data_IF_962030095908
#
_entry.id   IF_962030095908
#
_cell.length_a   1.000
_cell.length_b   1.000
_cell.length_c   1.000
_cell.angle_alpha   90.00
_cell.angle_beta   90.00
_cell.angle_gamma   90.00
#
_symmetry.space_group_name_H-M   'P 1'
#
loop_
_entity.id
_entity.type
_entity.pdbx_description
1 polymer ?
#
# COMPACT_ATOMS: atom_id res chain seq x y z
N UNK A 1 -7.83 6.90 -1.88
CA UNK A 1 -8.43 5.97 -1.15
C UNK A 1 -7.58 5.20 -0.79
N UNK A 2 -6.91 3.77 -1.60
CA UNK A 2 -5.69 3.52 -1.57
C UNK A 2 -4.72 3.93 -0.80
N UNK A 3 -4.27 4.51 -1.60
CA UNK A 3 -3.23 5.51 -0.91
C UNK A 3 -3.22 6.33 0.99
N UNK A 4 -4.19 6.42 0.66
CA UNK A 4 -4.12 6.78 2.71
C UNK A 4 -4.65 5.94 2.88
N UNK A 5 -5.61 4.74 2.67
CA UNK A 5 -5.27 3.23 3.91
C UNK A 5 -4.00 2.67 3.84
N UNK A 6 -3.66 3.12 3.03
CA UNK A 6 -1.97 2.31 2.91
C UNK A 6 -0.95 3.25 4.61
N UNK A 7 -1.13 4.02 3.98
CA UNK A 7 -0.70 5.31 5.33
C UNK A 7 -0.57 5.13 6.27
N UNK A 8 -2.38 4.64 6.82
CA UNK A 8 -2.97 4.72 7.84
C UNK A 8 -2.39 3.39 8.44
N UNK A 9 -2.68 2.41 7.60
CA UNK A 9 -1.53 0.98 7.91
C UNK A 9 -0.41 1.03 8.49
N UNK A 10 0.48 1.30 7.78
CA UNK A 10 1.99 1.80 8.35
C UNK A 10 1.37 2.37 9.60
N UNK A 11 1.27 3.34 9.91
CA UNK A 11 1.07 4.20 11.31
C UNK A 11 0.21 3.00 11.78
N UNK A 12 -0.50 2.84 12.15
CA UNK A 12 -1.16 1.71 13.21
C UNK A 12 -0.22 0.58 13.26
N UNK A 13 0.49 0.12 12.15
CA UNK A 13 1.91 -0.93 12.69
C UNK A 13 2.75 -0.10 13.60
N UNK A 14 3.42 0.70 13.15
CA UNK A 14 4.44 1.53 13.38
C UNK A 14 4.44 2.71 14.64
N UNK A 15 3.20 3.22 14.97
CA UNK A 15 3.49 4.06 15.85
C UNK A 15 2.68 3.71 17.35
N UNK A 16 3.51 4.28 18.41
CA UNK A 16 3.73 3.57 19.77
C UNK A 16 2.06 4.03 20.19
N UNK A 17 2.11 6.04 19.80
CA UNK A 17 1.05 6.25 20.38
C UNK A 17 -0.38 6.19 19.33
N UNK A 18 -1.45 6.42 19.97
CA UNK A 18 -2.86 5.97 19.62
C UNK A 18 -2.94 6.76 18.58
N UNK A 19 -2.99 6.74 17.09
CA UNK A 19 -3.26 7.04 15.92
C UNK A 19 -4.75 7.72 15.96
N UNK A 20 -4.89 9.57 15.58
CA UNK A 20 -5.84 10.09 15.43
C UNK A 20 -5.43 10.51 13.96
N UNK A 21 -6.53 10.74 12.66
CA UNK A 21 -6.55 10.98 11.43
C UNK A 21 -7.72 10.96 11.22
N UNK A 22 -8.09 12.23 10.28
CA UNK A 22 -8.79 12.54 9.37
C UNK A 22 -8.94 12.76 7.95
N UNK A 23 -8.62 12.51 7.34
CA UNK A 23 -8.66 12.12 5.57
C UNK A 23 -9.87 12.38 5.29
N UNK A 24 -9.29 12.04 3.60
CA UNK A 24 -10.89 11.99 2.46
C UNK A 24 -11.38 10.78 2.32
N UNK A 25 -11.37 9.62 2.94
CA UNK A 25 -11.59 8.66 2.89
C UNK A 25 -12.05 7.82 4.04
N UNK A 26 -10.76 7.91 5.08
CA UNK A 26 -10.83 7.55 6.61
C UNK A 26 -10.67 8.41 7.50
N UNK A 27 -11.29 8.40 8.54
CA UNK A 27 -11.26 9.27 9.61
C UNK A 27 -11.34 8.16 11.05
N UNK A 28 -10.38 8.03 11.88
CA UNK A 28 -10.06 7.29 12.89
C UNK A 28 -9.42 8.36 14.18
N UNK A 29 -10.00 7.74 15.14
CA UNK A 29 -9.57 8.63 16.20
C UNK A 29 -9.03 8.08 17.64
N UNK A 30 -7.96 7.92 18.34
CA UNK A 30 -7.18 7.23 19.03
C UNK A 30 -7.14 5.73 19.27
N UNK A 31 -6.79 5.55 17.33
CA UNK A 31 -6.95 4.14 17.06
C UNK A 31 -5.52 3.45 17.20
N UNK A 32 -5.33 2.07 17.94
CA UNK A 32 -3.99 1.63 18.30
C UNK A 32 -4.12 0.70 17.33
N UNK A 33 -3.24 -0.12 17.08
CA UNK A 33 -2.59 -0.90 16.14
C UNK A 33 -2.35 -2.10 16.85
N UNK A 34 -3.05 -2.91 17.40
CA UNK A 34 -2.73 -3.72 18.03
C UNK A 34 -3.09 -5.12 17.49
N UNK A 35 -2.48 -6.86 17.70
CA UNK A 35 -1.23 -6.77 17.96
C UNK A 35 0.02 -5.86 17.31
N UNK A 36 1.46 -5.66 18.05
CA UNK A 36 1.99 -5.57 17.34
C UNK A 36 2.47 -6.60 16.37
N UNK A 37 3.21 -6.42 15.53
CA UNK A 37 3.83 -7.16 14.38
C UNK A 37 5.45 -7.10 14.84
N UNK A 38 6.03 -8.26 15.13
CA UNK A 38 7.27 -8.45 15.19
C UNK A 38 8.35 -7.74 14.45
N UNK A 39 8.27 -8.21 12.95
CA UNK A 39 9.15 -7.95 12.09
C UNK A 39 8.84 -6.14 12.61
N UNK A 40 10.20 -5.31 12.61
CA UNK A 40 9.98 -3.84 12.14
C UNK A 40 10.66 -2.99 11.23
N UNK A 41 10.32 -2.04 11.01
CA UNK A 41 9.15 -0.99 11.69
C UNK A 41 7.68 -1.84 10.79
N UNK A 42 7.29 -2.76 10.16
CA UNK A 42 6.50 -3.43 9.66
C UNK A 42 6.78 -4.20 9.16
N UNK A 43 5.84 -5.16 8.88
CA UNK A 43 5.98 -6.44 7.68
C UNK A 43 6.26 -5.65 6.77
N UNK A 44 6.95 -6.72 5.83
CA UNK A 44 7.05 -5.96 4.26
C UNK A 44 5.88 -6.11 3.70
N UNK A 45 5.50 -5.32 2.85
CA UNK A 45 4.40 -4.68 1.80
C UNK A 45 4.32 -4.98 0.95
N UNK A 46 3.04 -5.92 0.35
CA UNK A 46 3.26 -6.25 -0.95
C UNK A 46 2.59 -5.50 -1.44
N UNK A 47 2.82 -5.10 -3.03
CA UNK A 47 1.73 -4.15 -3.59
C UNK A 47 1.78 -4.64 -5.35
N UNK A 48 0.14 -5.45 -5.81
CA UNK A 48 0.23 -5.97 -6.54
C UNK A 48 -0.29 -5.11 -7.94
N UNK A 49 -0.07 -5.36 -8.86
CA UNK A 49 -0.88 -4.93 -10.20
C UNK A 49 0.33 -4.34 -11.81
N UNK A 50 -0.28 -3.57 -12.57
CA UNK A 50 0.09 -3.35 -13.92
C UNK A 50 -0.32 -2.29 -14.54
N UNK A 51 -0.78 -1.81 -13.80
CA UNK A 51 -1.09 0.06 -14.55
C UNK A 51 0.32 1.06 -13.80
N UNK A 52 0.71 1.62 -14.36
CA UNK A 52 1.75 2.85 -14.25
C UNK A 52 1.66 3.23 -13.01
N UNK A 53 0.45 3.97 -12.78
CA UNK A 53 -0.30 4.55 -11.44
C UNK A 53 0.34 3.60 -10.17
N UNK A 54 -0.04 2.43 -10.36
CA UNK A 54 -0.49 1.45 -9.48
C UNK A 54 1.68 0.75 -9.24
N UNK A 55 1.91 0.98 -10.16
CA UNK A 55 3.34 0.44 -9.96
C UNK A 55 4.57 1.70 -10.03
N UNK A 56 4.24 2.71 -9.92
CA UNK A 56 4.51 4.19 -9.77
C UNK A 56 4.05 4.19 -8.16
N UNK A 57 3.73 3.52 -7.68
CA UNK A 57 3.16 4.07 -6.26
C UNK A 57 4.03 2.87 -5.53
N UNK A 58 4.23 1.02 -5.62
CA UNK A 58 4.47 0.32 -5.63
C UNK A 58 6.09 0.53 -5.39
N UNK A 59 6.48 1.46 -6.30
CA UNK A 59 8.01 1.32 -6.68
C UNK A 59 8.52 2.21 -5.41
N UNK A 60 7.56 3.47 -5.07
CA UNK A 60 7.54 4.92 -3.60
C UNK A 60 7.54 3.66 -2.19
N UNK A 61 6.23 2.51 -2.21
CA UNK A 61 5.75 2.41 -0.89
C UNK A 61 5.87 1.04 -0.75
N UNK A 62 6.19 -0.13 -1.63
CA UNK A 62 5.97 -1.24 -1.06
C UNK A 62 7.59 -2.08 -0.67
N UNK A 63 7.78 -2.82 -0.37
CA UNK A 63 8.89 -3.67 0.33
C UNK A 63 9.29 -4.76 -1.57
N UNK A 64 7.96 -4.97 -1.82
CA UNK A 64 7.55 -6.10 -3.05
C UNK A 64 6.34 -6.23 -3.91
N UNK A 65 6.90 -5.62 -5.28
CA UNK A 65 6.08 -5.29 -6.00
C UNK A 65 5.44 -6.21 -7.02
N UNK A 66 4.42 -6.94 -7.08
CA UNK A 66 3.93 -7.75 -7.92
C UNK A 66 3.39 -6.93 -9.23
N UNK A 67 4.22 -7.75 -10.03
CA UNK A 67 4.07 -6.98 -11.91
C UNK A 67 3.10 -8.30 -11.92
N UNK A 68 1.69 -7.83 -12.86
CA UNK A 68 0.37 -8.16 -13.11
C UNK A 68 0.41 -7.50 -14.74
N UNK A 69 1.17 -7.73 -15.59
CA UNK A 69 0.97 -6.52 -16.78
C UNK A 69 -0.99 -6.93 -17.28
N UNK A 70 -1.34 -5.96 -17.82
CA UNK A 70 -3.05 -6.13 -18.40
C UNK A 70 -2.91 -6.68 -19.41
N UNK A 71 -3.51 -8.23 -19.42
CA UNK A 71 -3.70 -8.59 -20.84
C UNK A 71 -4.70 -8.15 -21.29
N UNK A 72 -4.19 -7.70 -22.21
CA UNK A 72 -5.48 -6.86 -23.61
C UNK A 72 -5.42 -8.28 -24.36
N UNK A 73 -6.61 -8.08 -24.97
CA UNK A 73 -7.38 -9.07 -25.89
C UNK A 73 -6.06 -9.80 -26.90
N UNK A 74 -5.20 -8.66 -27.29
CA UNK A 74 -4.11 -9.08 -28.43
C UNK A 74 -2.96 -9.68 -27.87
N UNK A 75 -2.90 -9.97 -26.74
CA UNK A 75 -1.30 -10.60 -26.08
C UNK A 75 -0.65 -9.43 -25.27
N UNK A 76 0.41 -9.86 -24.32
CA UNK A 76 1.12 -9.18 -23.34
C UNK A 76 1.68 -7.89 -24.39
N UNK A 77 1.16 -6.68 -24.69
CA UNK A 77 1.92 -5.41 -25.01
C UNK A 77 2.78 -4.91 -23.62
N UNK A 78 4.27 -4.86 -24.45
CA UNK A 78 5.27 -4.71 -23.28
C UNK A 78 4.96 -2.84 -22.98
N UNK A 79 4.55 -2.15 -23.84
CA UNK A 79 4.08 -0.91 -23.60
C UNK A 79 2.97 -0.42 -22.87
N UNK A 80 2.48 -1.52 -22.32
CA UNK A 80 1.28 -1.83 -21.08
C UNK A 80 1.96 -1.80 -19.62
N UNK A 81 3.42 -2.25 -19.66
CA UNK A 81 4.61 -2.49 -18.43
C UNK A 81 4.88 -1.27 -18.19
N UNK A 82 5.48 0.11 -19.14
CA UNK A 82 6.10 1.06 -19.11
C UNK A 82 5.29 2.36 -18.82
#
# INVERSE_FOLDING_TARGET
RFEEALYLIKKLLTEEMPVTFSGNFYSIEQAKGLPRPVQKPHPPIYIGGGGERVLSFAAKQANIVGFAPKNSQKGLNMKDAT
#
